data_IF_024399982894
#
_entry.id   IF_024399982894
#
_cell.length_a   1.000
_cell.length_b   1.000
_cell.length_c   1.000
_cell.angle_alpha   90.00
_cell.angle_beta   90.00
_cell.angle_gamma   90.00
#
_symmetry.space_group_name_H-M   'P 1'
#
loop_
_entity.id
_entity.type
_entity.pdbx_description
1 polymer ?
#
# COMPACT_ATOMS: atom_id res chain seq x y z
N UNK A 1 -7.21 -1.46 -32.23
CA UNK A 1 -7.06 -2.11 -31.17
C UNK A 1 -6.94 -3.99 -31.01
N UNK A 2 -5.26 -3.89 -30.78
CA UNK A 2 -4.83 -5.07 -30.22
C UNK A 2 -3.35 -5.24 -30.15
N UNK A 3 -3.58 -5.04 -29.22
CA UNK A 3 -2.40 -5.43 -27.97
C UNK A 3 -2.50 -6.02 -26.81
N UNK A 4 -3.91 -6.46 -26.69
CA UNK A 4 -4.27 -6.80 -24.83
C UNK A 4 -3.82 -8.33 -24.88
N UNK A 5 -3.57 -9.03 -25.77
CA UNK A 5 -3.95 -10.37 -25.49
C UNK A 5 -2.42 -11.21 -25.54
N UNK A 6 -1.09 -10.95 -24.69
CA UNK A 6 -0.03 -11.51 -24.63
C UNK A 6 0.94 -11.85 -23.77
N UNK A 7 0.08 -12.24 -22.37
CA UNK A 7 0.84 -12.23 -21.21
C UNK A 7 -0.40 -13.32 -21.32
N UNK A 8 0.44 -14.62 -19.69
CA UNK A 8 0.06 -15.53 -19.62
C UNK A 8 -1.25 -14.97 -18.63
N UNK A 9 -2.27 -15.51 -17.85
CA UNK A 9 -3.28 -15.31 -17.50
C UNK A 9 -2.56 -14.89 -16.05
N UNK A 10 -2.45 -13.67 -16.11
CA UNK A 10 -1.86 -13.17 -14.26
C UNK A 10 -2.71 -13.37 -13.37
N UNK A 11 -2.73 -14.44 -12.75
CA UNK A 11 -3.62 -14.63 -11.25
C UNK A 11 -3.62 -13.64 -10.90
N UNK A 12 -4.58 -13.21 -11.19
CA UNK A 12 -5.09 -11.34 -10.18
C UNK A 12 -5.20 -11.56 -8.76
N UNK A 13 -4.87 -10.95 -8.39
CA UNK A 13 -4.99 -11.28 -6.69
C UNK A 13 -6.53 -11.18 -6.48
N UNK A 14 -7.16 -11.41 -5.66
CA UNK A 14 -8.62 -10.94 -5.41
C UNK A 14 -8.51 -10.69 -4.04
N UNK A 15 -9.46 -10.09 -3.42
CA UNK A 15 -9.70 -9.20 -1.96
C UNK A 15 -10.89 -9.43 -1.43
N UNK A 16 -10.60 -9.93 -0.31
CA UNK A 16 -12.06 -9.76 0.44
C UNK A 16 -12.93 -8.47 0.75
N UNK A 17 -13.17 -7.81 0.99
CA UNK A 17 -14.37 -6.58 1.15
C UNK A 17 -15.54 -7.08 1.94
N UNK A 18 -15.75 -6.45 3.15
CA UNK A 18 -17.16 -6.79 3.65
C UNK A 18 -18.02 -5.88 3.34
N UNK A 19 -19.01 -6.66 2.90
CA UNK A 19 -20.80 -5.88 2.93
C UNK A 19 -20.94 -4.70 3.43
N UNK A 20 -21.78 -3.44 2.87
CA UNK A 20 -22.01 -2.62 3.84
C UNK A 20 -22.92 -2.92 4.79
N UNK A 21 -23.87 -3.80 4.59
CA UNK A 21 -24.77 -4.59 5.62
C UNK A 21 -24.00 -4.82 6.57
N UNK A 22 -23.09 -5.84 6.48
CA UNK A 22 -22.53 -6.63 7.99
C UNK A 22 -22.05 -5.65 7.85
N UNK A 23 -20.99 -4.82 7.50
CA UNK A 23 -20.22 -3.55 8.48
C UNK A 23 -21.27 -2.58 9.57
N UNK A 24 -22.46 -1.99 8.82
CA UNK A 24 -23.43 -1.53 9.54
C UNK A 24 -23.70 -1.98 10.53
N UNK A 25 -24.01 -3.27 10.82
CA UNK A 25 -24.48 -4.30 11.90
C UNK A 25 -23.78 -4.55 12.48
N UNK A 26 -22.67 -4.56 12.50
CA UNK A 26 -21.50 -5.20 13.66
C UNK A 26 -21.36 -4.08 14.87
N UNK A 27 -21.67 -4.54 15.98
CA UNK A 27 -21.06 -3.51 17.19
C UNK A 27 -19.76 -3.16 17.62
N UNK A 28 -18.94 -4.22 17.20
CA UNK A 28 -17.42 -4.23 17.45
C UNK A 28 -16.47 -5.21 15.79
N UNK A 29 -15.49 -4.65 16.08
CA UNK A 29 -14.75 -5.18 14.82
C UNK A 29 -14.87 -6.35 14.64
N UNK A 30 -14.95 -7.36 14.13
CA UNK A 30 -14.74 -9.10 14.37
C UNK A 30 -13.25 -9.21 14.08
N UNK A 31 -12.80 -10.24 14.03
CA UNK A 31 -11.05 -10.80 13.11
C UNK A 31 -11.95 -11.40 12.08
N UNK A 32 -11.38 -11.53 11.05
CA UNK A 32 -11.88 -12.53 9.80
C UNK A 32 -12.01 -13.51 10.07
N UNK A 33 -12.80 -14.30 8.94
CA UNK A 33 -13.21 -15.75 9.51
C UNK A 33 -13.46 -16.34 8.82
N UNK A 34 -13.36 -17.56 8.23
CA UNK A 34 -13.00 -18.40 7.42
C UNK A 34 -14.69 -19.03 7.62
N UNK A 35 -15.35 -18.80 8.37
CA UNK A 35 -17.14 -19.49 8.55
C UNK A 35 -18.14 -18.52 8.72
N UNK A 36 -17.68 -17.15 7.95
CA UNK A 36 -18.71 -16.10 7.87
C UNK A 36 -18.59 -15.65 6.79
N UNK A 37 -17.91 -15.87 5.54
CA UNK A 37 -17.43 -15.66 4.41
C UNK A 37 -18.89 -15.07 3.48
N UNK A 38 -20.25 -15.64 3.90
CA UNK A 38 -21.31 -14.25 3.72
C UNK A 38 -21.43 -13.26 3.49
N UNK A 39 -20.71 -12.37 4.62
CA UNK A 39 -20.55 -11.52 4.64
C UNK A 39 -19.62 -10.63 3.84
N UNK A 40 -18.92 -11.02 3.09
CA UNK A 40 -17.98 -11.02 2.04
C UNK A 40 -18.15 -10.83 0.60
N UNK A 41 -17.48 -10.07 -0.32
CA UNK A 41 -17.40 -10.29 -1.67
C UNK A 41 -15.90 -10.24 -2.37
N UNK A 42 -15.88 -10.98 -3.07
CA UNK A 42 -13.84 -11.08 -3.60
C UNK A 42 -14.03 -10.76 -4.77
N UNK A 43 -12.67 -9.13 -4.70
CA UNK A 43 -12.59 -8.50 -6.12
C UNK A 43 -11.47 -8.74 -6.33
N UNK A 44 -11.61 -8.31 -7.91
CA UNK A 44 -10.09 -9.38 -8.54
C UNK A 44 -8.67 -8.15 -8.25
N UNK A 45 -9.40 -6.73 -8.43
CA UNK A 45 -9.29 -5.11 -8.92
C UNK A 45 -10.23 -3.85 -8.62
N UNK A 46 -9.84 -3.40 -7.68
CA UNK A 46 -10.55 -2.35 -7.36
C UNK A 46 -9.88 -1.55 -8.86
N UNK A 47 -11.20 -1.34 -9.47
CA UNK A 47 -10.59 -0.16 -11.17
C UNK A 47 -11.43 1.30 -10.49
N UNK A 48 -10.12 2.12 -10.74
CA UNK A 48 -10.67 3.89 -10.46
C UNK A 48 -11.71 4.02 -10.87
N UNK A 49 -12.81 4.97 -10.30
CA UNK A 49 -13.63 5.30 -11.22
C UNK A 49 -14.85 4.48 -10.94
N UNK A 50 -14.67 3.54 -9.82
CA UNK A 50 -16.05 2.63 -9.87
C UNK A 50 -16.78 3.16 -8.60
N UNK A 51 -18.03 3.47 -9.03
CA UNK A 51 -19.22 4.17 -8.34
C UNK A 51 -19.60 3.70 -6.53
N UNK A 52 -18.49 2.63 -6.31
CA UNK A 52 -18.96 1.64 -5.17
C UNK A 52 -17.44 1.71 -4.62
N UNK A 53 -17.20 2.87 -4.09
CA UNK A 53 -15.26 2.64 -3.34
C UNK A 53 -15.55 1.81 -2.42
N UNK A 54 -14.95 0.92 -2.44
CA UNK A 54 -14.09 0.01 -1.27
C UNK A 54 -13.30 1.00 -0.19
N UNK A 55 -13.54 0.93 1.26
CA UNK A 55 -13.25 2.13 1.68
C UNK A 55 -12.27 1.18 2.43
N UNK A 56 -10.68 2.15 2.83
CA UNK A 56 -10.05 1.24 3.65
C UNK A 56 -10.28 2.04 5.22
N UNK A 57 -9.80 1.54 5.69
CA UNK A 57 -10.01 1.57 7.66
C UNK A 57 -8.67 1.66 7.76
N UNK A 58 -7.84 2.26 8.39
CA UNK A 58 -6.80 1.78 8.96
C UNK A 58 -7.09 2.19 10.58
N UNK A 59 -6.56 0.95 11.75
CA UNK A 59 -6.99 0.81 12.76
C UNK A 59 -5.54 1.17 13.37
N UNK A 60 -5.78 1.54 14.51
CA UNK A 60 -4.47 1.52 15.72
C UNK A 60 -4.89 0.15 16.87
N UNK A 61 -4.23 -0.84 16.60
CA UNK A 61 -4.36 -1.86 17.86
C UNK A 61 -4.10 -1.42 18.81
N UNK A 62 -4.63 -1.09 19.61
CA UNK A 62 -4.42 -0.79 21.57
C UNK A 62 -4.07 -2.63 22.31
N UNK A 63 -4.47 -3.46 21.43
CA UNK A 63 -4.24 -4.65 22.14
C UNK A 63 -4.20 -5.69 20.93
N UNK A 64 -3.29 -7.30 20.94
CA UNK A 64 -3.15 -7.86 20.16
C UNK A 64 -4.36 -8.65 20.02
N UNK A 65 -5.29 -9.08 20.31
CA UNK A 65 -6.58 -9.69 20.36
C UNK A 65 -7.63 -8.51 19.61
N UNK A 66 -8.19 -7.22 20.16
CA UNK A 66 -9.15 -6.87 19.61
C UNK A 66 -9.09 -5.38 19.48
N UNK A 67 -8.65 -4.53 18.13
CA UNK A 67 -8.09 -3.12 18.08
C UNK A 67 -8.84 -2.35 18.54
N UNK A 68 -10.76 -2.46 18.53
CA UNK A 68 -11.35 -1.46 18.74
C UNK A 68 -12.35 -2.17 19.93
N UNK A 69 -12.18 -2.39 21.20
CA UNK A 69 -12.60 -3.20 22.33
C UNK A 69 -14.54 -3.12 22.19
N UNK A 70 -14.20 -1.18 22.73
CA UNK A 70 -15.76 -0.73 23.16
C UNK A 70 -16.20 -0.46 21.72
N UNK A 71 -15.92 -0.95 20.57
CA UNK A 71 -16.32 -0.38 19.01
C UNK A 71 -16.28 1.19 18.85
N UNK A 72 -15.73 1.98 19.84
CA UNK A 72 -15.53 3.37 19.54
C UNK A 72 -15.29 4.07 17.79
N UNK A 73 -14.24 3.43 17.33
CA UNK A 73 -13.60 3.82 16.15
C UNK A 73 -14.48 3.30 15.69
N UNK A 74 -15.18 2.40 15.23
CA UNK A 74 -16.47 1.63 14.65
C UNK A 74 -17.34 2.58 13.99
N UNK A 75 -17.78 2.75 15.23
CA UNK A 75 -19.02 3.83 15.57
C UNK A 75 -19.00 5.08 14.50
N UNK A 76 -17.73 5.75 14.76
CA UNK A 76 -17.12 7.01 14.42
C UNK A 76 -17.02 6.86 12.89
N UNK A 77 -16.38 5.57 12.45
CA UNK A 77 -16.40 4.83 10.85
C UNK A 77 -18.18 4.92 10.09
N UNK A 78 -18.79 4.48 11.19
CA UNK A 78 -19.94 4.31 10.54
C UNK A 78 -21.25 5.15 10.67
N UNK A 79 -21.13 6.20 11.39
CA UNK A 79 -21.69 7.47 11.45
C UNK A 79 -21.10 8.55 10.34
N UNK A 80 -19.93 8.68 10.08
CA UNK A 80 -18.98 9.13 8.91
C UNK A 80 -19.85 8.86 7.44
N UNK A 81 -19.63 7.45 7.34
CA UNK A 81 -20.24 6.54 5.95
C UNK A 81 -21.75 6.43 6.11
N UNK A 82 -22.18 6.45 6.99
CA UNK A 82 -24.01 6.18 6.84
C UNK A 82 -24.60 7.12 5.97
N UNK A 83 -24.64 7.99 5.53
CA UNK A 83 -24.95 8.85 4.32
C UNK A 83 -24.42 8.70 2.99
N UNK A 84 -23.16 7.89 3.18
CA UNK A 84 -22.28 7.91 1.58
C UNK A 84 -22.79 6.24 0.36
N UNK A 85 -22.46 7.10 -0.49
CA UNK A 85 -23.24 5.65 -1.71
C UNK A 85 -21.99 5.02 -1.34
N UNK A 86 -21.88 3.69 -0.72
CA UNK A 86 -21.06 3.05 -0.95
C UNK A 86 -21.42 1.44 -0.82
N UNK A 87 -21.11 0.45 -1.04
CA UNK A 87 -21.51 -1.10 -0.82
C UNK A 87 -20.36 -2.12 -0.38
N UNK A 88 -19.42 -2.06 -0.37
CA UNK A 88 -18.58 -3.20 0.04
C UNK A 88 -16.96 -2.10 0.88
N UNK A 89 -16.55 -2.60 1.89
CA UNK A 89 -15.46 -1.64 2.60
C UNK A 89 -14.24 -2.75 2.89
N UNK A 90 -12.98 -2.48 3.11
CA UNK A 90 -11.74 -2.98 2.96
C UNK A 90 -11.58 -2.71 4.69
N UNK A 91 -11.42 -3.54 5.59
CA UNK A 91 -10.91 -3.24 6.96
C UNK A 91 -9.45 -4.29 6.65
N UNK A 92 -8.36 -3.74 7.36
CA UNK A 92 -7.37 -4.48 7.84
C UNK A 92 -7.61 -6.10 8.65
N UNK A 93 -8.39 -5.07 9.72
CA UNK A 93 -8.61 -6.53 10.82
C UNK A 93 -10.26 -7.52 10.34
N UNK A 94 -11.00 -6.94 9.75
CA UNK A 94 -12.16 -7.37 9.01
C UNK A 94 -11.76 -8.44 7.97
N UNK A 95 -10.96 -7.90 7.10
CA UNK A 95 -10.48 -8.44 5.70
C UNK A 95 -9.11 -9.07 5.28
N UNK A 96 -8.32 -9.31 6.52
CA UNK A 96 -7.25 -9.98 5.93
C UNK A 96 -7.09 -11.18 7.27
N UNK A 97 -6.87 -12.24 7.07
CA UNK A 97 -6.99 -12.84 8.14
C UNK A 97 -5.59 -12.37 9.45
N UNK A 98 -6.15 -12.78 10.34
CA UNK A 98 -5.03 -11.52 11.49
C UNK A 98 -4.86 -12.84 12.32
N UNK A 99 -3.33 -12.82 12.88
CA UNK A 99 -2.87 -14.30 13.91
C UNK A 99 -3.57 -14.74 14.98
N UNK A 100 -3.12 -15.91 15.19
CA UNK A 100 -2.52 -17.14 14.67
C UNK A 100 -3.03 -17.47 12.93
N UNK A 101 -2.52 -17.51 12.07
CA UNK A 101 -2.50 -17.79 10.56
C UNK A 101 -2.62 -19.58 10.20
N UNK A 102 -3.17 -20.15 9.80
CA UNK A 102 -2.71 -21.18 8.82
C UNK A 102 -2.16 -21.01 7.49
N UNK A 103 -1.49 -21.83 7.26
CA UNK A 103 -0.47 -21.70 5.71
C UNK A 103 -1.13 -21.23 4.87
N UNK A 104 -2.52 -21.41 4.49
CA UNK A 104 -3.19 -20.67 3.40
C UNK A 104 -3.66 -19.01 4.17
N UNK A 105 -3.78 -19.33 4.79
CA UNK A 105 -4.19 -17.77 5.84
C UNK A 105 -2.75 -16.73 5.49
N UNK A 106 -1.74 -17.54 6.13
CA UNK A 106 -0.39 -16.58 5.71
C UNK A 106 -0.46 -16.31 4.12
N UNK A 107 -0.38 -17.12 3.40
CA UNK A 107 0.08 -17.12 1.95
C UNK A 107 -0.60 -16.41 1.20
N UNK A 108 -2.07 -16.19 1.53
CA UNK A 108 -2.77 -14.81 1.31
C UNK A 108 -2.61 -13.62 1.53
N UNK A 109 -2.20 -13.50 2.95
CA UNK A 109 -2.04 -12.43 3.78
C UNK A 109 -0.99 -12.07 2.94
N UNK A 110 0.33 -12.71 3.00
CA UNK A 110 1.76 -12.12 2.60
C UNK A 110 1.95 -11.67 0.66
N UNK A 111 0.36 -12.05 0.03
CA UNK A 111 0.35 -11.59 -1.15
C UNK A 111 -0.83 -10.19 -1.17
N UNK A 112 -1.47 -10.46 -0.32
CA UNK A 112 -2.58 -8.63 0.72
C UNK A 112 -1.50 -7.79 0.45
N UNK A 113 -0.16 -8.22 1.35
CA UNK A 113 0.40 -6.67 1.83
C UNK A 113 1.33 -6.58 0.43
N UNK A 114 2.25 -7.39 -0.09
CA UNK A 114 2.63 -7.26 -1.78
C UNK A 114 1.52 -5.67 -2.55
N UNK A 115 0.07 -6.43 -2.45
CA UNK A 115 -0.30 -5.77 -3.12
C UNK A 115 -1.21 -3.90 -2.41
N UNK A 116 -1.00 -4.00 -1.48
CA UNK A 116 -2.16 -3.49 -0.14
C UNK A 116 -2.11 -2.04 -0.87
N UNK A 117 -0.86 -1.03 -1.69
CA UNK A 117 -1.26 0.09 -2.31
C UNK A 117 -2.37 0.03 -3.24
N UNK A 118 -2.18 -0.99 -4.10
CA UNK A 118 -3.01 -1.10 -5.18
C UNK A 118 -4.64 -0.60 -4.59
N UNK A 119 -5.12 -1.39 -3.42
CA UNK A 119 -6.16 -0.75 -2.66
C UNK A 119 -5.88 0.80 -2.68
N UNK A 120 -4.93 0.98 -1.42
CA UNK A 120 -4.95 2.37 -1.35
C UNK A 120 -5.32 3.77 -2.19
N UNK A 121 -5.03 3.28 -3.16
CA UNK A 121 -4.64 4.28 -3.89
C UNK A 121 -5.86 4.23 -5.17
N UNK A 122 -6.56 2.92 -5.13
CA UNK A 122 -7.64 2.75 -5.99
C UNK A 122 -9.24 2.41 -5.37
N UNK A 123 -9.09 3.33 -4.29
CA UNK A 123 -10.27 2.82 -2.97
C UNK A 123 -10.16 3.89 -2.52
N UNK A 124 -11.70 4.17 -1.63
CA UNK A 124 -11.56 5.43 -0.97
C UNK A 124 -11.13 5.31 0.66
N UNK A 125 -10.40 6.18 1.14
CA UNK A 125 -9.88 5.90 2.38
C UNK A 125 -10.52 6.72 3.40
N UNK A 126 -10.45 6.06 4.53
CA UNK A 126 -11.07 6.65 5.98
C UNK A 126 -10.22 6.30 7.23
N UNK A 127 -9.95 7.08 7.97
CA UNK A 127 -9.25 6.68 8.72
C UNK A 127 -9.95 7.47 10.43
N UNK A 128 -9.40 6.94 11.45
CA UNK A 128 -9.59 7.26 12.81
C UNK A 128 -8.97 6.69 13.53
N UNK A 129 -7.76 7.71 13.77
CA UNK A 129 -6.70 7.41 14.67
C UNK A 129 -7.02 7.64 15.85
N UNK A 130 -6.48 6.93 17.21
CA UNK A 130 -6.68 6.95 18.62
C UNK A 130 -5.13 8.70 19.15
N UNK A 131 -5.03 8.51 19.77
CA UNK A 131 -3.72 9.61 19.89
C UNK A 131 -2.29 9.18 19.21
N UNK A 132 -1.81 10.28 18.74
CA UNK A 132 -0.60 10.06 17.98
C UNK A 132 0.82 8.83 18.09
N UNK A 133 0.39 7.73 17.84
CA UNK A 133 1.77 6.76 17.96
C UNK A 133 2.38 7.29 16.72
N UNK A 134 3.82 6.75 15.97
CA UNK A 134 4.83 7.04 15.27
C UNK A 134 4.56 5.47 14.43
N UNK A 135 3.76 5.21 14.30
CA UNK A 135 3.45 3.82 13.45
C UNK A 135 3.82 3.87 12.00
N UNK A 136 4.60 3.47 11.46
CA UNK A 136 5.64 3.21 9.90
C UNK A 136 4.05 3.09 9.04
N UNK A 137 3.67 1.83 9.27
CA UNK A 137 2.47 1.88 8.50
C UNK A 137 1.65 2.51 7.95
N UNK A 138 0.75 2.98 9.76
CA UNK A 138 0.04 4.08 8.97
C UNK A 138 0.73 5.45 8.50
N UNK A 139 1.66 5.69 8.66
CA UNK A 139 2.34 6.73 7.95
C UNK A 139 2.65 6.43 6.46
N UNK A 140 3.00 5.01 5.85
CA UNK A 140 3.26 4.79 4.49
C UNK A 140 1.55 4.27 4.08
N UNK A 141 0.67 4.33 4.57
CA UNK A 141 -0.86 4.02 3.77
C UNK A 141 -1.42 5.58 3.77
N UNK A 142 -0.94 6.73 5.08
CA UNK A 142 -0.98 8.14 4.37
C UNK A 142 -0.76 8.75 3.42
N UNK A 143 0.67 8.18 3.41
CA UNK A 143 1.65 9.02 2.10
C UNK A 143 1.31 8.50 1.27
N UNK A 144 0.48 7.26 0.99
CA UNK A 144 0.41 6.56 -0.40
C UNK A 144 -0.98 7.28 -1.02
N UNK A 145 -1.90 7.46 -0.07
CA UNK A 145 -3.05 8.09 -0.11
C UNK A 145 -2.52 9.43 -0.87
N UNK A 146 -2.43 10.30 0.07
CA UNK A 146 -1.84 11.66 -0.12
C UNK A 146 -1.43 12.20 -1.48
N UNK A 147 -0.12 11.53 -1.86
CA UNK A 147 0.70 11.29 -2.64
C UNK A 147 0.20 10.73 -4.05
N UNK A 148 -0.96 9.70 -4.46
CA UNK A 148 -1.02 9.50 -4.84
C UNK A 148 -2.63 9.55 -5.67
N UNK A 149 -3.67 10.11 -4.57
CA UNK A 149 -4.70 10.32 -4.98
C UNK A 149 -4.79 12.02 -5.37
N UNK A 150 -5.69 11.98 -6.65
CA UNK A 150 -6.42 13.72 -6.82
C UNK A 150 -6.68 14.52 -6.20
N UNK A 151 -7.87 13.79 -5.34
CA UNK A 151 -9.29 14.52 -4.78
C UNK A 151 -8.78 13.75 -3.44
N UNK A 152 -7.25 13.54 -2.69
CA UNK A 152 -7.17 13.55 -1.18
C UNK A 152 -8.09 14.66 -0.24
N UNK A 153 -8.54 13.95 0.71
CA UNK A 153 -9.53 14.84 1.67
C UNK A 153 -8.30 15.27 2.60
N UNK A 154 -8.78 16.75 2.82
CA UNK A 154 -8.13 17.37 3.95
C UNK A 154 -8.00 16.42 5.13
N UNK A 155 -6.60 16.44 5.98
CA UNK A 155 -6.56 15.94 7.21
C UNK A 155 -8.08 15.92 8.39
N UNK A 156 -7.93 15.10 8.66
CA UNK A 156 -8.60 15.39 10.53
C UNK A 156 -8.08 15.50 11.05
N UNK A 157 -8.21 16.05 12.15
CA UNK A 157 -7.48 16.84 13.96
C UNK A 157 -6.36 15.12 13.97
N UNK A 158 -7.09 14.13 14.05
CA UNK A 158 -5.94 13.00 14.26
C UNK A 158 -5.14 12.58 13.22
N UNK A 159 -4.76 12.63 12.44
CA UNK A 159 -4.28 12.82 11.13
C UNK A 159 -3.18 13.71 10.65
N UNK A 160 -3.78 14.79 11.26
CA UNK A 160 -2.76 16.34 11.29
C UNK A 160 -1.31 15.82 10.86
N UNK A 161 -0.71 15.49 12.32
CA UNK A 161 0.73 15.01 12.36
C UNK A 161 1.45 14.15 11.14
N UNK A 162 0.93 13.02 11.11
CA UNK A 162 1.48 12.30 9.74
C UNK A 162 1.77 13.15 8.92
N UNK A 163 0.23 14.44 7.92
CA UNK A 163 0.39 14.98 7.02
C UNK A 163 1.94 15.66 7.06
N UNK A 164 1.93 16.76 8.62
CA UNK A 164 3.12 17.54 8.66
C UNK A 164 4.12 16.56 8.57
N UNK A 165 4.36 15.18 9.29
CA UNK A 165 5.33 14.46 8.93
C UNK A 165 6.06 14.13 7.41
N UNK A 166 4.63 14.32 6.63
CA UNK A 166 5.13 13.69 5.06
C UNK A 166 5.45 14.86 4.22
N UNK A 167 5.07 15.69 5.17
CA UNK A 167 5.86 17.32 4.17
C UNK A 167 7.09 17.86 4.60
N UNK A 168 7.12 17.49 6.19
CA UNK A 168 8.82 17.16 6.46
C UNK A 168 10.24 16.48 5.47
N UNK A 169 9.01 15.00 4.82
CA UNK A 169 9.85 14.22 4.15
C UNK A 169 10.66 14.83 2.78
N UNK A 170 9.42 15.99 2.57
CA UNK A 170 9.99 16.27 1.11
C UNK A 170 10.80 17.65 1.17
N UNK A 171 11.16 18.23 2.78
CA UNK A 171 12.10 19.19 2.93
C UNK A 171 13.52 18.02 3.33
N UNK A 172 13.56 18.06 4.19
CA UNK A 172 14.63 16.94 5.76
C UNK A 172 14.97 15.42 4.53
N UNK A 173 13.91 14.61 4.08
CA UNK A 173 14.15 13.31 3.73
C UNK A 173 13.55 12.57 4.52
N UNK A 174 13.26 11.56 3.94
CA UNK A 174 12.40 10.51 4.51
C UNK A 174 13.10 9.87 5.92
N UNK A 175 14.58 9.26 5.71
CA UNK A 175 15.09 8.91 6.93
C UNK A 175 15.73 9.60 8.11
N UNK A 176 15.60 11.05 8.16
CA UNK A 176 15.78 12.29 8.91
C UNK A 176 14.24 11.88 9.26
N UNK A 177 13.07 12.62 8.77
CA UNK A 177 12.12 12.37 9.61
C UNK A 177 11.66 11.29 10.40
N UNK A 178 12.03 10.34 9.80
CA UNK A 178 11.49 8.85 10.75
C UNK A 178 12.36 8.27 11.77
N UNK A 179 13.46 9.12 12.17
CA UNK A 179 14.42 9.27 12.75
C UNK A 179 13.75 9.79 13.87
N UNK A 180 13.62 11.17 13.66
CA UNK A 180 13.67 12.25 14.50
C UNK A 180 12.16 12.23 15.27
N UNK A 181 11.21 11.18 14.76
CA UNK A 181 9.94 11.35 15.39
C UNK A 181 9.71 9.37 15.35
N UNK A 182 10.49 9.39 15.78
CA UNK A 182 10.92 7.45 15.85
C UNK A 182 9.70 6.77 15.65
N UNK A 183 9.86 6.79 14.51
CA UNK A 183 8.88 6.38 13.83
C UNK A 183 9.51 4.23 13.88
N UNK A 184 8.34 3.70 13.77
CA UNK A 184 8.44 1.95 14.60
C UNK A 184 7.24 1.53 13.68
N UNK A 185 7.85 -0.29 13.70
CA UNK A 185 7.03 -1.49 13.13
C UNK A 185 6.87 -2.10 14.44
N UNK A 186 5.81 -3.42 14.18
CA UNK A 186 6.08 -4.34 15.18
C UNK A 186 6.88 -5.42 14.54
N UNK A 187 6.91 -5.17 13.39
CA UNK A 187 8.13 -6.28 12.69
C UNK A 187 9.34 -5.28 11.85
N UNK A 188 10.38 -5.52 12.41
CA UNK A 188 11.28 -4.82 11.82
C UNK A 188 11.86 -5.23 10.58
N UNK A 189 11.26 -6.37 9.93
CA UNK A 189 11.37 -6.68 8.62
C UNK A 189 10.56 -5.49 7.53
N UNK A 190 9.48 -5.04 8.18
CA UNK A 190 8.94 -4.33 7.84
C UNK A 190 9.50 -2.93 7.04
N UNK A 191 10.32 -2.25 7.84
CA UNK A 191 11.09 -1.54 7.39
C UNK A 191 11.74 -1.55 6.07
N UNK A 192 12.33 -2.70 5.85
CA UNK A 192 12.79 -2.93 4.28
C UNK A 192 11.60 -2.86 3.19
N UNK A 193 10.70 -2.69 3.33
CA UNK A 193 9.82 -2.67 2.51
C UNK A 193 9.13 -1.10 2.67
N UNK A 194 9.01 -0.68 3.79
CA UNK A 194 8.09 0.43 3.91
C UNK A 194 8.95 1.94 3.30
N UNK A 195 10.38 1.57 4.24
CA UNK A 195 10.91 2.83 3.66
C UNK A 195 11.55 3.15 2.14
N UNK A 196 11.79 2.30 1.46
CA UNK A 196 11.32 2.19 -0.46
C UNK A 196 10.74 3.05 -0.90
N UNK A 197 9.50 2.50 -0.45
CA UNK A 197 8.04 2.81 -0.86
C UNK A 197 7.72 4.44 -0.50
N UNK A 198 7.90 4.79 0.40
CA UNK A 198 7.97 6.21 1.30
C UNK A 198 8.67 6.80 0.48
N UNK A 199 10.26 6.54 0.34
CA UNK A 199 10.89 7.08 -0.12
C UNK A 199 10.64 7.68 -1.65
N UNK A 200 10.54 6.92 -2.57
CA UNK A 200 10.08 6.38 -3.71
C UNK A 200 8.87 7.70 -4.18
N UNK A 201 7.63 6.99 -3.08
CA UNK A 201 6.51 8.21 -2.83
C UNK A 201 6.53 10.15 -3.02
N UNK A 202 8.10 9.96 -1.79
CA UNK A 202 8.13 11.50 -1.88
C UNK A 202 9.51 12.24 -2.78
N UNK A 203 10.10 11.50 -3.43
CA UNK A 203 10.92 11.67 -4.46
C UNK A 203 9.88 11.74 -5.84
N UNK A 204 8.99 11.21 -5.91
CA UNK A 204 7.85 11.23 -7.39
C UNK A 204 7.59 12.46 -7.43
N UNK A 205 7.23 12.67 -5.92
CA UNK A 205 6.16 14.28 -5.52
C UNK A 205 7.47 15.75 -5.60
N UNK A 206 8.14 15.86 -4.89
CA UNK A 206 9.25 16.42 -5.22
C UNK A 206 10.14 17.05 -6.74
N UNK A 207 9.74 15.56 -7.65
CA UNK A 207 10.52 15.50 -8.89
C UNK A 207 9.18 16.52 -9.97
N UNK A 208 7.69 16.04 -9.21
CA UNK A 208 6.53 17.13 -9.73
C UNK A 208 6.27 16.49 -11.10
N UNK A 209 6.10 14.78 -11.01
CA UNK A 209 5.62 13.80 -11.72
C UNK A 209 4.45 13.88 -11.44
N UNK A 210 3.62 13.69 -12.87
CA UNK A 210 2.07 13.48 -13.05
C UNK A 210 1.84 12.17 -12.29
N UNK A 211 0.60 12.01 -11.38
CA UNK A 211 0.06 11.22 -10.67
C UNK A 211 -0.03 9.99 -11.20
N UNK A 212 -0.53 10.08 -12.88
CA UNK A 212 -0.93 8.95 -13.70
C UNK A 212 0.63 8.32 -14.05
N UNK A 213 1.31 8.63 -14.24
CA UNK A 213 2.54 8.40 -14.42
C UNK A 213 3.43 7.90 -13.53
N UNK A 214 3.27 7.87 -11.81
CA UNK A 214 3.61 7.69 -10.71
C UNK A 214 2.34 6.35 -10.27
N UNK A 215 1.44 6.02 -10.73
CA UNK A 215 0.59 5.23 -10.28
C UNK A 215 1.13 4.07 -11.22
N UNK A 216 1.03 4.74 -12.64
CA UNK A 216 1.90 3.74 -13.43
C UNK A 216 2.83 2.50 -13.09
N UNK A 217 4.19 3.32 -12.69
CA UNK A 217 5.48 3.17 -11.67
C UNK A 217 5.28 2.37 -10.64
N UNK A 218 4.55 2.66 -9.79
CA UNK A 218 3.87 1.73 -8.50
C UNK A 218 3.26 0.60 -8.79
N UNK A 219 2.23 0.42 -9.74
CA UNK A 219 1.40 -0.40 -10.55
C UNK A 219 2.80 -1.72 -10.80
N UNK A 220 3.59 -1.08 -11.74
CA UNK A 220 4.73 -1.91 -12.36
C UNK A 220 5.71 -2.84 -11.40
N UNK A 221 5.90 -1.95 -10.66
CA UNK A 221 6.69 -2.59 -9.32
C UNK A 221 5.77 -3.78 -8.39
N UNK A 222 4.81 -3.41 -8.05
CA UNK A 222 3.84 -4.39 -7.52
C UNK A 222 3.68 -5.58 -8.35
N UNK A 223 2.55 -5.82 -9.24
CA UNK A 223 2.59 -7.11 -9.90
C UNK A 223 3.32 -7.59 -11.01
N UNK A 224 4.46 -7.07 -11.46
CA UNK A 224 6.09 -7.75 -11.58
C UNK A 224 7.04 -7.48 -10.69
N UNK A 225 6.68 -7.88 -9.01
CA UNK A 225 8.03 -7.53 -7.96
C UNK A 225 9.25 -8.40 -8.34
N UNK A 226 9.38 -9.20 -9.31
CA UNK A 226 10.77 -10.01 -10.02
C UNK A 226 11.52 -8.70 -11.00
N UNK A 227 11.09 -7.86 -11.86
CA UNK A 227 11.42 -6.95 -12.77
C UNK A 227 12.04 -5.90 -12.38
N UNK A 228 13.42 -6.29 -12.26
CA UNK A 228 14.46 -5.65 -11.70
C UNK A 228 14.77 -3.65 -12.53
N UNK A 229 14.40 -4.18 -13.50
CA UNK A 229 13.54 -2.71 -14.37
C UNK A 229 12.36 -2.23 -15.27
N UNK A 230 11.71 -1.22 -14.38
CA UNK A 230 10.33 -0.86 -14.65
C UNK A 230 10.78 0.61 -15.69
N UNK A 231 10.46 0.46 -16.81
CA UNK A 231 10.44 1.96 -17.76
C UNK A 231 9.03 2.41 -17.98
N UNK A 232 9.16 3.33 -18.17
CA UNK A 232 7.89 4.20 -18.85
C UNK A 232 8.34 5.62 -19.75
N UNK A 233 8.63 4.77 -21.17
CA UNK A 233 9.24 5.69 -22.57
C UNK A 233 10.39 6.03 -22.21
N UNK A 234 10.60 7.03 -22.32
CA UNK A 234 11.82 7.75 -21.85
C UNK A 234 12.05 8.14 -20.47
N UNK A 235 11.11 8.81 -20.37
CA UNK A 235 10.87 9.57 -19.08
C UNK A 235 11.09 9.28 -17.63
N UNK A 236 10.64 8.03 -17.40
CA UNK A 236 10.88 7.21 -16.18
C UNK A 236 11.47 5.70 -16.43
N UNK A 237 12.70 5.72 -15.63
CA UNK A 237 13.90 4.11 -15.63
C UNK A 237 13.47 4.17 -13.73
N UNK A 238 12.97 3.02 -13.33
CA UNK A 238 13.05 2.84 -12.11
C UNK A 238 14.27 1.18 -12.03
N UNK A 239 15.00 1.50 -11.15
CA UNK A 239 15.76 0.07 -10.50
C UNK A 239 15.24 -0.21 -9.31
N UNK A 240 14.64 -1.23 -9.14
CA UNK A 240 13.86 -1.49 -7.47
C UNK A 240 15.53 -2.04 -6.81
N UNK A 241 16.24 -2.76 -7.27
CA UNK A 241 16.60 -3.44 -5.80
C UNK A 241 18.45 -2.64 -6.72
N UNK A 242 18.55 -1.64 -7.05
CA UNK A 242 19.85 -0.83 -7.47
C UNK A 242 19.23 0.69 -6.38
N UNK A 243 17.95 0.94 -6.14
CA UNK A 243 17.57 1.99 -5.33
C UNK A 243 17.95 2.88 -6.35
N UNK A 244 17.45 3.09 -7.77
CA UNK A 244 18.11 4.22 -8.42
C UNK A 244 16.46 4.44 -9.14
N UNK A 245 16.20 5.72 -9.25
CA UNK A 245 15.12 5.79 -10.17
C UNK A 245 15.82 7.53 -11.31
N UNK A 246 15.58 6.89 -12.59
CA UNK A 246 15.77 8.07 -13.76
C UNK A 246 14.64 8.59 -14.10
N UNK A 247 14.61 10.26 -14.28
CA UNK A 247 13.55 10.68 -14.71
C UNK A 247 14.51 11.38 -16.02
N UNK A 248 13.78 11.98 -16.74
CA UNK A 248 14.07 12.70 -18.04
C UNK A 248 15.81 12.53 -18.00
N UNK A 249 16.23 11.37 -17.83
CA UNK A 249 17.91 11.18 -17.82
C UNK A 249 18.71 11.41 -16.72
N UNK A 250 18.25 12.15 -15.73
CA UNK A 250 18.76 12.59 -14.56
C UNK A 250 18.32 11.28 -13.23
N UNK A 251 19.42 11.12 -12.65
CA UNK A 251 19.30 9.91 -11.71
C UNK A 251 19.32 10.17 -10.57
N UNK A 252 18.41 9.54 -9.66
CA UNK A 252 18.06 10.06 -8.10
C UNK A 252 18.02 8.66 -7.36
N UNK A 253 18.32 8.60 -6.37
CA UNK A 253 19.01 7.55 -5.14
C UNK A 253 17.75 7.51 -4.28
N UNK A 254 17.62 5.96 -4.09
CA UNK A 254 16.62 5.69 -2.65
C UNK A 254 17.07 4.33 -1.98
N UNK A 255 16.83 3.95 -1.11
CA UNK A 255 16.94 2.67 -0.55
C UNK A 255 16.57 1.80 -1.49
N UNK A 256 17.28 0.77 -1.58
CA UNK A 256 16.69 -0.35 -2.28
C UNK A 256 15.74 -1.54 -1.59
N UNK A 257 14.92 -1.72 -2.64
CA UNK A 257 14.35 -2.99 -2.28
C UNK A 257 14.53 -3.89 -2.14
N UNK A 258 14.22 -5.01 -1.05
CA UNK A 258 14.90 -6.23 -1.15
C UNK A 258 14.52 -7.11 -1.78
N UNK A 259 15.94 -7.82 -2.51
CA UNK A 259 15.47 -9.20 -3.61
C UNK A 259 14.89 -10.00 -3.21
N UNK A 260 13.81 -10.82 -4.02
CA UNK A 260 13.32 -11.90 -3.52
C UNK A 260 14.50 -13.26 -3.34
N UNK A 261 14.33 -13.75 -2.57
CA UNK A 261 15.41 -15.34 -2.26
C UNK A 261 15.05 -16.06 -3.45
N UNK A 262 15.11 -16.45 -4.20
CA UNK A 262 15.54 -17.28 -5.44
C UNK A 262 15.42 -16.96 -6.97
N UNK A 263 15.62 -15.58 -7.23
CA UNK A 263 15.99 -14.82 -8.61
C UNK A 263 17.33 -15.49 -9.10
N UNK A 264 17.43 -16.27 -9.93
CA UNK A 264 18.49 -16.72 -10.45
C UNK A 264 19.51 -15.85 -11.31
N UNK A 265 20.69 -15.36 -10.51
CA UNK A 265 21.42 -14.96 -11.20
C UNK A 265 22.11 -15.29 -12.65
N UNK A 266 21.50 -14.25 -13.81
CA UNK A 266 22.15 -14.54 -15.01
C UNK A 266 23.58 -14.16 -15.22
N UNK A 267 24.67 -15.15 -15.08
CA UNK A 267 25.75 -15.16 -14.92
C UNK A 267 25.80 -14.44 -16.45
N UNK A 268 25.78 -13.20 -16.60
CA UNK A 268 26.69 -12.18 -17.79
C UNK A 268 27.37 -13.03 -18.07
N UNK A 269 27.93 -13.98 -19.76
CA UNK A 269 28.87 -14.74 -20.09
C UNK A 269 29.86 -13.27 -21.06
N UNK A 270 30.93 -12.94 -19.84
CA UNK A 270 31.73 -12.08 -20.72
C UNK A 270 32.78 -13.31 -21.78
N UNK A 271 32.46 -12.99 -22.58
CA UNK A 271 32.80 -13.29 -23.81
C UNK A 271 34.22 -12.13 -23.78
N UNK A 272 35.66 -12.26 -23.56
CA UNK A 272 36.59 -11.69 -24.08
C UNK A 272 37.09 -12.63 -25.32
N UNK A 273 36.81 -11.66 -26.17
CA UNK A 273 37.46 -12.30 -27.61
C UNK A 273 39.01 -11.31 -27.83
N UNK A 274 39.98 -12.00 -27.56
CA UNK A 274 41.06 -11.59 -28.43
C UNK A 274 42.09 -10.29 -28.58
N UNK A 275 43.28 -10.62 -28.46
CA UNK A 275 44.62 -10.34 -28.43
C UNK A 275 44.96 -9.02 -28.35
N UNK A 276 46.36 -8.80 -28.14
CA UNK A 276 47.57 -9.06 -28.62
C UNK A 276 48.65 -9.23 -27.91
#
# INVERSE_FOLDING_TARGET
>A
MDFFFVEAPRRMMSWFFQLRNAFMSQKRLKKWSPHTLDNYILCSQPRQGSYRVPIVSSLATSGAQDPDPDGECLRLHQENMESQPWMYIWVDWTCLPQSPRTAQQQAYFDRCLRTMSAIIRNCGFTYFYPPFEPRLWILYEIAEYILTCRDAQPPTHDAEIFFQHIAEMEENGVQATLKNHSYHCSSDEDWLYLVPWIELLVLFKRLKIDVFVVRRALGGIRWAPNVENYAYGNMVRLRQFEGTLTVFGEKHIFTPFPRPKGGCARKESRKLMTST
#
